data_IF_073111774343
#
_entry.id   IF_073111774343
#
_cell.length_a   1.000
_cell.length_b   1.000
_cell.length_c   1.000
_cell.angle_alpha   90.00
_cell.angle_beta   90.00
_cell.angle_gamma   90.00
#
_symmetry.space_group_name_H-M   'P 1'
#
loop_
_entity.id
_entity.type
_entity.pdbx_description
1 polymer ?
#
# COMPACT_ATOMS: atom_id res chain seq x y z
N UNK A 1 7.36 12.01 39.22
CA UNK A 1 7.21 11.76 40.56
C UNK A 1 8.65 11.24 41.16
N UNK A 2 9.39 10.99 41.94
CA UNK A 2 10.98 11.76 41.75
C UNK A 2 11.73 10.05 42.41
N UNK A 3 12.86 9.74 42.23
CA UNK A 3 14.63 9.82 42.83
C UNK A 3 13.81 9.51 43.76
N UNK A 4 14.76 8.61 44.44
CA UNK A 4 16.00 8.58 45.69
C UNK A 4 17.29 7.85 44.81
N UNK A 5 17.97 8.93 45.09
CA UNK A 5 19.97 8.42 45.06
C UNK A 5 19.46 7.59 46.31
N UNK A 6 21.04 6.98 46.48
CA UNK A 6 21.47 6.85 47.77
C UNK A 6 23.01 6.65 47.67
N UNK A 7 23.74 8.25 48.26
CA UNK A 7 25.27 8.24 48.43
C UNK A 7 25.66 7.30 49.45
N UNK A 8 26.54 6.47 49.54
CA UNK A 8 27.09 5.77 50.42
C UNK A 8 28.55 6.48 50.77
N UNK A 9 28.91 7.18 51.77
CA UNK A 9 29.83 7.94 52.52
C UNK A 9 30.33 6.30 53.16
N UNK A 10 31.83 6.24 52.72
CA UNK A 10 32.97 5.16 54.16
C UNK A 10 33.80 6.02 54.50
N UNK A 11 33.67 6.28 55.99
CA UNK A 11 34.20 7.26 57.08
C UNK A 11 35.57 6.11 57.37
N UNK A 12 36.61 6.58 56.84
CA UNK A 12 38.26 5.66 57.45
C UNK A 12 38.35 6.29 58.63
N UNK A 13 38.44 5.47 60.04
CA UNK A 13 38.41 6.05 61.56
C UNK A 13 40.22 5.62 61.40
N UNK A 14 41.45 6.72 61.80
CA UNK A 14 42.21 6.53 62.06
C UNK A 14 42.35 6.26 63.57
N UNK A 15 43.14 5.47 64.04
CA UNK A 15 43.53 5.26 65.27
C UNK A 15 45.03 5.55 65.97
N UNK A 16 44.97 6.11 66.15
CA UNK A 16 46.39 6.15 66.71
C UNK A 16 47.01 5.47 68.06
N UNK A 17 48.04 5.32 68.16
CA UNK A 17 48.08 4.69 69.37
C UNK A 17 49.78 4.66 69.87
N UNK A 18 49.81 5.74 70.72
CA UNK A 18 51.26 5.72 71.41
C UNK A 18 51.68 5.36 72.47
N UNK A 19 52.82 5.10 73.12
CA UNK A 19 53.33 4.08 74.02
C UNK A 19 55.34 4.21 74.02
N UNK A 20 55.85 5.66 74.21
CA UNK A 20 56.42 5.13 75.92
C UNK A 20 57.80 4.22 75.73
N UNK A 21 58.92 5.21 75.87
CA UNK A 21 59.72 4.62 76.55
C UNK A 21 60.39 4.07 77.76
N UNK A 22 61.76 3.40 77.36
CA UNK A 22 62.26 3.55 78.88
C UNK A 22 63.91 3.07 78.47
N UNK A 23 64.72 3.94 79.38
CA UNK A 23 65.99 3.82 79.00
C UNK A 23 66.42 2.28 79.88
N UNK A 24 67.83 2.65 79.44
CA UNK A 24 69.62 2.37 80.24
C UNK A 24 70.49 1.57 80.36
N UNK A 25 70.95 1.96 79.84
CA UNK A 25 72.60 1.48 80.07
C UNK A 25 73.94 1.39 79.07
N UNK A 26 74.72 2.54 79.59
CA UNK A 26 76.14 2.28 79.38
C UNK A 26 76.81 1.21 79.18
N UNK A 27 78.07 0.79 78.48
CA UNK A 27 78.70 0.65 78.62
C UNK A 27 79.80 1.12 77.55
N UNK A 28 80.94 1.46 77.54
CA UNK A 28 82.51 1.91 76.81
C UNK A 28 83.13 0.47 76.69
N UNK A 29 83.32 -0.05 75.36
CA UNK A 29 84.26 -0.46 75.01
C UNK A 29 84.96 0.01 73.90
N UNK A 30 86.25 0.41 74.05
CA UNK A 30 87.08 0.67 72.76
C UNK A 30 87.07 -0.47 72.13
N UNK A 31 86.53 -0.53 70.77
CA UNK A 31 87.01 -0.95 69.63
C UNK A 31 87.70 -0.67 68.60
N UNK A 32 89.22 -1.33 68.57
CA UNK A 32 89.89 -1.08 67.63
C UNK A 32 89.64 -0.83 66.24
N UNK A 33 89.09 0.13 65.47
CA UNK A 33 89.16 -0.07 64.41
C UNK A 33 90.19 -0.52 62.94
N UNK A 34 90.09 -1.48 62.74
CA UNK A 34 90.93 -2.35 61.94
C UNK A 34 90.11 -1.82 60.53
N UNK A 35 90.36 -0.89 59.80
CA UNK A 35 89.80 -0.49 58.63
C UNK A 35 89.50 -1.86 57.64
N UNK A 36 88.95 -2.62 57.58
CA UNK A 36 89.63 -3.68 56.09
C UNK A 36 90.04 -3.35 54.72
N UNK A 37 91.47 -3.15 54.72
CA UNK A 37 91.74 -2.94 53.24
C UNK A 37 91.37 -3.64 52.43
N UNK A 38 90.48 -2.62 51.48
CA UNK A 38 89.44 -3.20 50.87
C UNK A 38 90.45 -3.67 49.23
N UNK A 39 90.08 -5.32 49.55
CA UNK A 39 90.91 -5.62 47.67
C UNK A 39 90.38 -5.56 47.12
N UNK A 40 90.77 -4.53 46.52
CA UNK A 40 90.18 -4.14 44.61
C UNK A 40 90.63 -5.03 43.53
N UNK A 41 90.72 -6.31 43.93
CA UNK A 41 91.61 -7.69 43.26
C UNK A 41 90.71 -8.59 43.43
N UNK A 42 89.31 -8.22 44.25
CA UNK A 42 88.31 -9.47 44.27
C UNK A 42 87.53 -9.82 43.11
N UNK A 43 87.91 -11.08 42.56
CA UNK A 43 86.70 -11.42 41.89
C UNK A 43 85.92 -11.18 41.49
N UNK A 44 85.09 -11.04 42.80
CA UNK A 44 83.86 -11.05 42.91
C UNK A 44 83.27 -9.86 43.75
N UNK A 45 84.01 -8.67 43.35
CA UNK A 45 83.86 -7.46 43.46
C UNK A 45 82.12 -6.91 43.86
N UNK A 46 81.13 -7.23 42.80
CA UNK A 46 80.17 -7.06 42.60
C UNK A 46 79.43 -8.31 42.80
N UNK A 47 78.30 -8.61 42.90
CA UNK A 47 77.51 -9.76 42.87
C UNK A 47 77.26 -10.46 41.31
N UNK A 48 77.64 -11.69 41.11
CA UNK A 48 77.47 -11.81 39.65
C UNK A 48 75.79 -11.49 39.27
N UNK A 49 75.77 -11.19 38.13
CA UNK A 49 74.25 -10.95 37.11
C UNK A 49 73.98 -11.41 36.42
N UNK A 50 72.33 -12.03 36.51
CA UNK A 50 71.82 -12.65 35.54
C UNK A 50 70.73 -11.78 35.34
N UNK A 51 70.49 -12.11 33.94
CA UNK A 51 69.02 -11.63 33.48
C UNK A 51 68.10 -12.43 32.94
N UNK A 52 66.72 -12.67 33.66
CA UNK A 52 65.81 -13.77 33.54
C UNK A 52 64.73 -12.79 31.81
N UNK A 53 65.06 -13.81 30.82
CA UNK A 53 64.71 -13.63 29.37
C UNK A 53 65.65 -12.84 28.65
N UNK A 54 66.50 -13.35 29.23
CA UNK A 54 68.24 -12.33 28.74
C UNK A 54 69.33 -12.75 28.72
N UNK A 55 70.11 -11.67 27.80
CA UNK A 55 71.53 -12.33 28.40
C UNK A 55 72.39 -11.24 28.79
N UNK A 56 73.49 -11.46 29.41
CA UNK A 56 74.26 -10.31 30.20
C UNK A 56 75.71 -10.82 29.69
N UNK A 57 76.37 -10.49 28.90
CA UNK A 57 77.50 -9.98 28.25
C UNK A 57 79.00 -9.06 29.35
N UNK A 58 79.53 -9.67 29.80
CA UNK A 58 80.68 -8.78 31.00
C UNK A 58 81.96 -8.82 30.77
N UNK A 59 82.73 -7.88 30.31
CA UNK A 59 83.53 -7.71 30.19
C UNK A 59 84.66 -6.73 31.26
N UNK A 60 85.31 -7.88 31.79
CA UNK A 60 86.33 -7.15 32.83
C UNK A 60 87.50 -6.47 32.35
N UNK A 61 87.70 -5.44 32.97
CA UNK A 61 89.30 -5.13 32.69
C UNK A 61 90.98 -6.00 32.91
N UNK A 62 90.08 -6.98 33.54
CA UNK A 62 91.58 -8.18 34.01
C UNK A 62 90.94 -9.01 33.09
N UNK A 63 90.10 -9.16 32.07
CA UNK A 63 90.07 -10.55 31.20
C UNK A 63 89.06 -11.25 31.70
N UNK A 64 88.72 -12.78 31.20
CA UNK A 64 87.72 -13.23 30.75
C UNK A 64 87.39 -14.31 32.30
N UNK A 65 88.25 -14.32 33.42
CA UNK A 65 87.84 -14.79 34.62
C UNK A 65 87.53 -14.34 35.39
N UNK A 66 87.25 -12.89 35.21
CA UNK A 66 87.12 -12.47 36.37
C UNK A 66 85.86 -11.71 36.23
N UNK A 67 84.85 -11.49 35.84
CA UNK A 67 83.10 -11.35 35.38
C UNK A 67 82.95 -10.19 36.43
N UNK A 68 83.14 -9.97 37.95
CA UNK A 68 82.20 -9.12 38.68
C UNK A 68 83.55 -8.10 39.18
N UNK A 69 84.67 -8.12 38.80
CA UNK A 69 85.12 -7.36 39.30
C UNK A 69 85.57 -6.48 39.45
N UNK A 70 86.06 -5.26 40.30
CA UNK A 70 85.44 -3.46 39.94
C UNK A 70 86.16 -3.02 39.06
N UNK A 71 85.07 -2.35 38.10
CA UNK A 71 85.28 -1.65 36.75
C UNK A 71 85.00 -2.43 35.55
N UNK A 72 84.30 -3.86 35.90
CA UNK A 72 83.67 -4.64 35.07
C UNK A 72 82.31 -3.93 34.22
N UNK A 73 82.00 -4.10 33.10
CA UNK A 73 80.86 -3.31 32.06
C UNK A 73 80.60 -4.98 31.72
N UNK A 74 79.17 -4.84 31.92
CA UNK A 74 77.83 -5.69 31.60
C UNK A 74 77.28 -4.63 30.39
N UNK A 75 76.79 -5.81 29.29
CA UNK A 75 75.99 -5.45 28.82
C UNK A 75 74.72 -5.97 28.94
N UNK A 76 73.61 -6.04 28.69
CA UNK A 76 72.29 -6.51 28.95
C UNK A 76 71.85 -6.53 27.99
N UNK A 77 71.02 -7.57 26.99
CA UNK A 77 70.34 -7.54 25.82
C UNK A 77 69.01 -8.19 26.41
N UNK A 78 68.05 -8.19 25.65
CA UNK A 78 66.54 -9.16 26.53
C UNK A 78 66.32 -10.51 24.93
N UNK A 79 65.58 -11.36 24.83
CA UNK A 79 65.35 -12.26 24.82
C UNK A 79 64.72 -11.52 23.23
N UNK A 80 64.28 -12.36 22.43
CA UNK A 80 63.12 -11.87 21.21
C UNK A 80 61.77 -12.25 21.84
N UNK A 81 61.19 -10.94 21.85
CA UNK A 81 59.60 -10.85 22.44
C UNK A 81 59.68 -10.10 24.01
N UNK A 82 61.03 -9.51 24.06
CA UNK A 82 60.92 -8.95 25.75
C UNK A 82 61.65 -7.59 25.06
N UNK A 83 61.10 -7.06 25.87
CA UNK A 83 61.86 -5.20 26.41
C UNK A 83 63.08 -4.95 27.28
N UNK A 84 63.88 -4.91 26.86
CA UNK A 84 64.81 -4.29 28.42
C UNK A 84 64.34 -2.28 29.24
N UNK A 85 64.29 -3.07 30.32
CA UNK A 85 63.77 -1.85 30.96
C UNK A 85 65.01 -1.70 31.97
N UNK A 86 65.60 -0.45 32.34
CA UNK A 86 66.61 0.03 33.03
C UNK A 86 68.05 -0.06 32.01
N UNK A 87 69.18 -0.15 32.31
CA UNK A 87 70.35 0.67 31.54
C UNK A 87 70.30 -0.94 30.98
N UNK A 88 70.90 -0.28 29.72
CA UNK A 88 71.39 -1.62 28.81
C UNK A 88 73.19 -2.23 29.16
N UNK A 89 73.92 -0.93 29.73
CA UNK A 89 74.93 -1.12 29.83
C UNK A 89 75.47 -0.57 31.27
N UNK A 90 75.92 -1.57 32.02
CA UNK A 90 76.11 -1.44 34.00
C UNK A 90 77.42 -1.49 33.99
N UNK A 91 78.17 -0.88 35.43
CA UNK A 91 79.24 -0.77 35.48
C UNK A 91 79.84 -1.46 37.26
N UNK A 92 80.44 -2.26 37.38
CA UNK A 92 80.93 -2.65 39.15
C UNK A 92 81.40 -1.32 39.46
N UNK A 93 81.15 -0.66 40.24
CA UNK A 93 81.36 0.36 41.14
C UNK A 93 82.54 0.05 42.73
N UNK A 94 83.33 0.87 42.90
CA UNK A 94 84.15 0.87 44.36
C UNK A 94 83.08 0.03 45.23
N UNK A 95 81.96 0.97 45.48
CA UNK A 95 81.15 0.65 46.79
C UNK A 95 80.86 -0.93 46.17
N UNK A 96 81.06 -1.53 45.48
CA UNK A 96 80.36 -2.93 45.73
C UNK A 96 79.20 -3.33 45.12
N UNK A 97 78.38 -2.33 44.26
CA UNK A 97 77.24 -1.90 43.87
C UNK A 97 77.20 -2.17 42.26
N UNK A 98 76.54 -2.25 41.48
CA UNK A 98 76.12 -2.25 40.17
C UNK A 98 75.50 -0.66 40.05
N UNK A 99 76.52 -0.11 38.55
CA UNK A 99 75.56 1.21 38.44
C UNK A 99 74.62 1.68 37.91
N UNK A 100 73.48 0.17 38.03
CA UNK A 100 72.13 0.29 37.37
C UNK A 100 71.98 -0.94 37.62
N UNK A 101 70.75 -1.22 37.22
CA UNK A 101 69.97 -2.47 37.47
C UNK A 101 68.85 -2.29 35.99
N UNK A 102 68.37 -3.77 35.38
CA UNK A 102 67.49 -3.86 33.89
C UNK A 102 66.97 -5.27 34.77
N UNK A 103 65.75 -5.21 33.89
CA UNK A 103 65.30 -6.73 33.29
C UNK A 103 64.42 -6.55 32.44
N UNK A 104 64.33 -7.57 31.99
CA UNK A 104 63.32 -7.92 30.75
C UNK A 104 61.84 -8.25 30.83
N UNK A 105 61.29 -7.57 30.08
CA UNK A 105 59.48 -7.70 30.53
C UNK A 105 59.09 -8.07 29.42
N UNK A 106 58.50 -9.08 29.48
CA UNK A 106 57.53 -9.73 28.33
C UNK A 106 56.74 -8.26 26.94
N UNK A 107 56.94 -7.93 25.85
CA UNK A 107 56.28 -7.28 25.62
C UNK A 107 55.03 -7.28 25.10
N UNK A 108 53.78 -6.77 25.02
CA UNK A 108 52.36 -6.78 24.71
C UNK A 108 52.16 -5.60 23.61
N UNK A 109 51.23 -6.54 22.94
CA UNK A 109 50.67 -5.55 21.68
C UNK A 109 49.74 -4.57 22.72
N UNK A 110 49.12 -3.38 22.30
CA UNK A 110 47.91 -2.86 22.32
C UNK A 110 46.48 -3.54 22.35
N UNK A 111 45.42 -2.74 22.94
CA UNK A 111 44.81 -3.65 23.12
C UNK A 111 43.55 -3.70 22.00
N UNK A 112 43.02 -4.59 21.10
CA UNK A 112 42.67 -4.69 20.48
C UNK A 112 40.54 -3.77 20.75
N UNK A 113 40.49 -3.35 19.75
CA UNK A 113 39.08 -2.48 19.84
C UNK A 113 38.04 -3.91 19.70
N UNK A 114 37.48 -3.39 19.83
CA UNK A 114 35.83 -4.14 19.91
C UNK A 114 35.31 -4.33 19.13
N UNK A 115 35.05 -5.37 18.42
CA UNK A 115 34.42 -5.60 17.23
C UNK A 115 32.52 -5.42 17.24
N UNK A 116 31.90 -4.72 16.53
CA UNK A 116 30.66 -4.37 16.25
C UNK A 116 29.71 -5.61 15.94
N UNK A 117 28.78 -6.17 16.76
CA UNK A 117 28.26 -7.59 16.55
C UNK A 117 29.69 -8.56 16.36
N UNK A 118 30.53 -8.97 16.80
CA UNK A 118 31.50 -9.40 16.96
C UNK A 118 32.32 -9.76 18.82
N UNK A 119 33.17 -10.27 18.85
CA UNK A 119 34.01 -10.69 19.88
C UNK A 119 35.18 -11.26 19.14
N UNK A 120 36.34 -11.30 20.18
CA UNK A 120 37.56 -11.75 20.48
C UNK A 120 37.64 -12.92 21.58
N UNK A 121 38.83 -13.99 21.50
CA UNK A 121 39.49 -14.54 22.26
C UNK A 121 40.94 -14.85 22.30
N UNK A 122 41.78 -14.52 23.39
CA UNK A 122 43.21 -13.88 22.83
C UNK A 122 43.65 -15.64 24.09
N UNK A 123 44.87 -16.26 22.92
CA UNK A 123 45.61 -17.44 24.20
C UNK A 123 46.04 -16.87 25.07
N UNK A 124 46.79 -15.80 25.10
CA UNK A 124 47.69 -15.39 26.36
C UNK A 124 47.28 -14.17 26.87
N UNK A 125 45.96 -13.75 26.53
CA UNK A 125 45.41 -12.08 26.46
C UNK A 125 46.38 -11.11 25.63
N UNK A 126 47.25 -10.29 25.87
CA UNK A 126 47.85 -9.43 24.42
C UNK A 126 49.89 -9.77 24.31
N UNK A 127 50.18 -10.20 25.07
CA UNK A 127 50.92 -10.63 25.09
C UNK A 127 51.71 -11.24 23.52
N UNK A 128 53.12 -10.92 23.38
CA UNK A 128 53.91 -11.28 22.62
C UNK A 128 53.18 -12.53 22.17
N UNK A 129 53.40 -13.39 21.17
CA UNK A 129 52.92 -14.56 20.86
C UNK A 129 51.63 -15.19 20.84
N UNK A 130 50.70 -14.18 21.39
CA UNK A 130 49.58 -14.59 21.58
C UNK A 130 48.43 -13.87 20.59
N UNK A 131 47.72 -15.19 19.86
CA UNK A 131 46.91 -15.36 18.96
C UNK A 131 45.61 -14.69 19.29
N UNK A 132 44.85 -13.98 18.87
CA UNK A 132 43.05 -13.65 19.02
C UNK A 132 42.62 -13.79 17.74
N UNK A 133 41.91 -15.12 18.09
CA UNK A 133 40.67 -15.42 17.20
C UNK A 133 39.42 -14.64 17.04
N UNK A 134 39.07 -14.13 16.01
CA UNK A 134 37.52 -13.20 15.99
C UNK A 134 36.67 -14.22 15.70
N UNK A 135 35.24 -13.69 16.44
CA UNK A 135 34.11 -14.83 15.80
C UNK A 135 33.03 -13.36 15.40
N UNK A 136 31.86 -13.75 14.61
CA UNK A 136 30.63 -12.67 14.85
C UNK A 136 29.38 -13.75 15.27
N UNK A 137 28.70 -12.59 15.76
CA UNK A 137 27.28 -12.74 15.90
C UNK A 137 27.21 -13.84 14.88
N UNK A 138 25.46 -14.15 15.35
CA UNK A 138 24.80 -14.48 14.56
C UNK A 138 23.83 -14.23 13.87
N UNK A 139 24.20 -14.18 12.33
CA UNK A 139 23.37 -13.16 11.06
C UNK A 139 24.77 -12.59 10.67
N UNK A 140 25.83 -12.28 11.21
CA UNK A 140 26.84 -11.42 10.84
C UNK A 140 28.03 -12.53 10.15
N UNK A 141 29.24 -11.95 9.07
CA UNK A 141 30.28 -13.04 8.59
C UNK A 141 31.37 -11.93 8.85
N UNK A 142 32.21 -12.75 9.22
CA UNK A 142 34.06 -11.94 9.17
C UNK A 142 34.24 -11.69 7.90
N UNK A 143 34.59 -10.25 7.66
CA UNK A 143 35.01 -9.43 6.32
C UNK A 143 36.82 -9.10 7.39
N UNK A 144 37.70 -10.16 6.15
CA UNK A 144 39.26 -9.62 6.57
C UNK A 144 39.80 -10.90 7.30
N UNK A 145 40.69 -10.84 8.48
CA UNK A 145 41.47 -12.01 8.70
C UNK A 145 40.43 -12.43 9.75
N UNK A 146 40.57 -13.78 10.46
CA UNK A 146 39.86 -14.91 11.37
C UNK A 146 40.88 -14.52 12.77
N UNK A 147 42.20 -14.37 12.78
CA UNK A 147 43.07 -13.99 13.63
C UNK A 147 43.95 -13.19 13.19
N UNK A 148 44.02 -12.76 14.22
CA UNK A 148 45.50 -11.52 14.89
C UNK A 148 46.52 -12.09 15.85
N UNK A 149 47.95 -12.57 14.99
CA UNK A 149 49.01 -12.36 16.01
C UNK A 149 49.55 -11.51 16.43
N UNK A 150 50.21 -11.43 18.02
CA UNK A 150 51.13 -10.26 18.64
C UNK A 150 52.20 -10.23 18.38
N UNK A 151 53.10 -9.76 17.57
CA UNK A 151 54.22 -9.51 16.70
C UNK A 151 55.13 -9.34 17.91
N UNK A 152 56.88 -9.87 17.57
CA UNK A 152 57.68 -9.59 18.82
C UNK A 152 58.14 -8.11 19.02
N UNK A 153 57.58 -7.03 17.95
CA UNK A 153 57.73 -5.31 17.79
C UNK A 153 56.66 -4.96 18.84
N UNK A 154 55.92 -5.66 19.60
CA UNK A 154 54.91 -5.11 19.84
C UNK A 154 53.56 -4.69 19.19
N UNK A 155 53.28 -4.79 17.83
CA UNK A 155 52.02 -4.96 16.89
C UNK A 155 51.54 -5.85 16.29
N UNK A 156 50.52 -5.95 15.87
CA UNK A 156 48.91 -7.21 15.76
C UNK A 156 50.06 -7.21 14.43
N UNK A 157 49.34 -8.56 13.79
CA UNK A 157 49.76 -8.90 12.27
C UNK A 157 48.18 -8.49 11.77
N UNK A 158 48.34 -8.30 10.22
CA UNK A 158 47.28 -7.70 9.78
C UNK A 158 46.35 -6.68 10.37
N UNK A 159 45.09 -6.57 9.25
CA UNK A 159 44.13 -6.02 9.96
C UNK A 159 43.22 -6.07 10.65
N UNK A 160 42.11 -5.60 11.71
CA UNK A 160 41.42 -5.71 12.41
C UNK A 160 40.31 -6.08 11.53
N UNK A 161 39.49 -7.41 11.63
CA UNK A 161 38.60 -7.86 10.67
C UNK A 161 37.34 -7.04 11.38
N UNK A 162 36.24 -6.44 10.04
CA UNK A 162 34.89 -6.50 10.57
C UNK A 162 33.75 -7.76 10.08
N UNK A 163 32.75 -7.37 11.37
CA UNK A 163 31.75 -8.64 11.33
C UNK A 163 30.16 -7.36 10.52
N UNK A 164 30.08 -8.17 8.70
CA UNK A 164 29.08 -7.36 8.31
C UNK A 164 28.06 -8.48 8.08
N UNK A 165 26.88 -7.83 7.87
CA UNK A 165 25.41 -8.60 7.45
C UNK A 165 25.15 -8.88 6.32
N UNK A 166 25.46 -9.55 5.16
CA UNK A 166 25.61 -10.21 4.28
C UNK A 166 24.63 -10.62 4.06
N UNK A 167 23.61 -11.63 4.45
CA UNK A 167 22.65 -12.30 4.29
C UNK A 167 21.23 -11.92 3.90
N UNK A 168 20.62 -11.58 3.08
CA UNK A 168 19.24 -10.80 2.59
C UNK A 168 18.07 -11.58 3.44
N UNK A 169 17.71 -10.65 3.84
CA UNK A 169 16.20 -11.27 4.52
C UNK A 169 14.96 -12.14 3.99
N UNK A 170 14.70 -12.75 4.60
CA UNK A 170 13.38 -13.69 3.89
C UNK A 170 12.38 -13.54 4.34
N UNK A 171 11.14 -13.24 3.38
CA UNK A 171 9.95 -12.82 3.36
C UNK A 171 9.25 -13.86 2.36
N UNK A 172 8.07 -14.38 2.57
CA UNK A 172 6.96 -14.88 2.46
C UNK A 172 5.84 -14.36 2.58
N UNK A 173 5.69 -14.42 0.57
CA UNK A 173 4.23 -13.76 0.28
C UNK A 173 3.26 -14.53 0.53
N UNK A 174 1.95 -13.88 0.25
CA UNK A 174 0.58 -14.63 0.88
C UNK A 174 0.47 -15.53 -0.42
N UNK A 175 -0.50 -16.61 -0.51
CA UNK A 175 -1.10 -17.20 -1.57
C UNK A 175 -1.67 -16.39 -2.76
N UNK A 176 -1.29 -16.42 -4.14
CA UNK A 176 -2.37 -16.16 -4.94
C UNK A 176 -3.59 -16.26 -4.63
N UNK A 177 -4.73 -15.44 -5.04
CA UNK A 177 -6.56 -15.47 -5.10
C UNK A 177 -6.43 -15.36 -6.38
N UNK A 178 -8.13 -15.72 -6.22
CA UNK A 178 -8.96 -15.80 -7.25
C UNK A 178 -10.06 -15.47 -6.80
N UNK A 179 -10.84 -14.37 -7.25
CA UNK A 179 -11.89 -13.49 -6.34
C UNK A 179 -13.00 -13.10 -8.04
N UNK A 180 -14.08 -13.16 -7.81
CA UNK A 180 -14.84 -12.98 -8.60
C UNK A 180 -15.74 -11.46 -8.40
N UNK A 181 -15.58 -10.42 -10.04
CA UNK A 181 -16.21 -9.12 -9.09
C UNK A 181 -17.07 -9.00 -8.32
N UNK A 182 -17.30 -8.39 -7.98
CA UNK A 182 -19.00 -7.75 -7.35
C UNK A 182 -20.17 -7.27 -7.94
N UNK A 183 -21.27 -7.59 -7.63
CA UNK A 183 -22.54 -7.50 -8.62
C UNK A 183 -22.20 -6.09 -9.11
N UNK A 184 -22.33 -5.97 -10.20
CA UNK A 184 -22.98 -4.57 -10.56
C UNK A 184 -21.56 -3.61 -11.03
N UNK A 185 -19.95 -4.67 -10.78
CA UNK A 185 -19.24 -3.90 -10.96
C UNK A 185 -18.24 -4.96 -11.57
N UNK A 186 -17.12 -4.24 -12.35
CA UNK A 186 -16.33 -4.85 -13.18
C UNK A 186 -14.85 -4.87 -12.11
N UNK A 187 -15.26 -4.88 -10.91
CA UNK A 187 -13.90 -4.75 -9.63
C UNK A 187 -14.39 -5.82 -8.57
N UNK A 188 -13.08 -6.62 -7.90
CA UNK A 188 -13.48 -6.76 -6.41
C UNK A 188 -12.54 -6.11 -5.54
N UNK A 189 -13.02 -6.31 -4.08
CA UNK A 189 -12.61 -5.45 -2.91
C UNK A 189 -11.74 -7.15 -2.83
N UNK A 190 -10.12 -6.80 -2.51
CA UNK A 190 -9.60 -8.12 -1.87
C UNK A 190 -8.48 -7.69 -0.81
N UNK A 191 -8.64 -8.67 0.30
CA UNK A 191 -7.68 -8.15 1.48
C UNK A 191 -6.62 -9.76 1.59
N UNK A 192 -5.74 -8.79 1.91
CA UNK A 192 -4.59 -9.87 2.94
C UNK A 192 -3.79 -9.76 4.36
N UNK A 193 -3.74 -10.16 4.69
CA UNK A 193 -2.39 -10.63 6.17
C UNK A 193 -1.11 -9.85 5.14
N UNK A 194 -0.47 -8.50 5.75
CA UNK A 194 1.00 -8.11 5.48
C UNK A 194 1.72 -9.15 5.63
N UNK A 195 2.63 -9.49 4.76
CA UNK A 195 3.38 -10.65 4.79
C UNK A 195 4.07 -10.44 5.59
N UNK A 196 4.90 -11.56 6.75
CA UNK A 196 6.19 -11.30 7.94
C UNK A 196 7.36 -11.46 7.21
N UNK A 197 8.83 -11.05 7.24
CA UNK A 197 9.65 -11.27 7.12
C UNK A 197 10.78 -11.06 8.47
N UNK A 198 11.75 -11.95 8.22
CA UNK A 198 12.38 -12.73 9.27
C UNK A 198 14.39 -12.83 8.78
N UNK A 199 15.41 -11.92 9.36
CA UNK A 199 16.05 -11.90 9.43
C UNK A 199 16.87 -12.62 10.49
N UNK A 200 18.00 -13.16 9.88
CA UNK A 200 19.20 -13.87 11.32
C UNK A 200 19.71 -12.69 12.08
N UNK A 201 19.89 -11.18 11.70
CA UNK A 201 20.87 -10.52 12.21
C UNK A 201 19.70 -9.15 12.91
N UNK A 202 19.01 -8.80 11.95
CA UNK A 202 18.24 -7.55 11.99
C UNK A 202 16.58 -8.40 12.66
N UNK A 203 16.35 -7.56 13.58
CA UNK A 203 14.86 -7.82 14.27
C UNK A 203 13.24 -6.54 13.83
N UNK A 204 14.43 -5.84 12.99
CA UNK A 204 13.13 -5.04 12.41
C UNK A 204 14.21 -4.83 11.14
N UNK A 205 12.88 -5.01 9.93
CA UNK A 205 12.71 -5.10 8.84
C UNK A 205 11.54 -4.40 8.03
N UNK A 206 11.85 -3.78 6.83
CA UNK A 206 11.35 -2.30 6.35
C UNK A 206 10.54 -3.19 5.29
N UNK A 207 9.52 -3.17 5.42
CA UNK A 207 8.39 -4.10 4.31
C UNK A 207 7.46 -3.16 3.54
N UNK A 208 8.01 -2.93 2.24
CA UNK A 208 7.73 -2.32 1.28
C UNK A 208 6.61 -2.26 0.43
N UNK A 209 5.48 -2.10 0.06
CA UNK A 209 4.53 -2.56 -0.69
C UNK A 209 4.93 -1.97 -2.07
N UNK A 210 4.26 -2.95 -3.26
CA UNK A 210 4.69 -1.74 -4.34
C UNK A 210 3.82 -2.72 -5.12
N UNK A 211 2.54 -1.66 -5.59
CA UNK A 211 1.45 -2.10 -6.17
C UNK A 211 0.11 -1.34 -5.20
N UNK A 212 -1.10 -1.76 -5.66
CA UNK A 212 -2.29 -1.35 -4.64
C UNK A 212 -1.93 -2.53 -3.53
N UNK A 213 -2.86 -1.89 -2.65
CA UNK A 213 -2.86 -2.08 -0.78
C UNK A 213 -3.73 -3.34 -0.34
N UNK A 214 -3.92 -3.87 0.54
CA UNK A 214 -4.95 -4.95 1.02
C UNK A 214 -6.36 -4.40 1.04
N UNK A 215 -7.60 -4.10 0.88
CA UNK A 215 -8.73 -3.59 1.18
C UNK A 215 -9.51 -2.67 -0.16
N UNK A 216 -8.12 -2.70 -1.23
CA UNK A 216 -8.64 -1.94 -1.94
C UNK A 216 -9.57 -2.79 -3.10
N UNK A 217 -10.11 -1.82 -4.25
CA UNK A 217 -10.68 -2.50 -5.27
C UNK A 217 -9.56 -2.64 -6.56
N UNK A 218 -9.58 -4.07 -6.64
CA UNK A 218 -8.64 -4.47 -7.47
C UNK A 218 -9.48 -4.49 -9.40
N UNK A 219 -8.97 -3.95 -10.39
CA UNK A 219 -9.43 -4.37 -11.88
C UNK A 219 -9.66 -6.06 -12.11
N UNK A 220 -10.37 -6.19 -13.20
CA UNK A 220 -10.45 -7.41 -14.09
C UNK A 220 -9.24 -7.61 -14.29
N UNK A 221 -8.83 -8.87 -14.29
CA UNK A 221 -7.26 -9.55 -14.71
C UNK A 221 -6.48 -10.19 -13.62
N UNK A 222 -5.07 -10.10 -14.10
CA UNK A 222 -3.80 -10.44 -13.45
C UNK A 222 -3.41 -9.12 -12.51
N UNK A 223 -3.91 -8.88 -11.50
CA UNK A 223 -3.16 -7.97 -10.58
C UNK A 223 -1.80 -8.28 -9.85
N UNK A 224 -0.39 -7.97 -10.47
CA UNK A 224 0.75 -8.63 -9.47
C UNK A 224 0.63 -7.31 -8.20
N UNK A 225 1.10 -8.42 -7.10
CA UNK A 225 1.14 -7.44 -5.83
C UNK A 225 3.01 -8.01 -5.97
N UNK A 226 3.53 -6.99 -5.14
CA UNK A 226 5.49 -7.26 -4.81
C UNK A 226 5.73 -6.73 -3.10
N UNK A 227 6.33 -6.91 -2.84
CA UNK A 227 6.71 -6.76 -1.31
C UNK A 227 8.01 -6.91 -1.60
N UNK A 228 8.60 -5.83 -0.56
CA UNK A 228 10.22 -5.53 -1.09
C UNK A 228 10.74 -5.50 0.77
N UNK A 229 11.53 -6.52 0.84
CA UNK A 229 12.04 -6.00 2.11
C UNK A 229 13.60 -5.78 2.54
N UNK A 230 14.11 -5.06 3.29
CA UNK A 230 15.72 -4.54 3.47
C UNK A 230 15.94 -4.49 4.61
N UNK A 231 16.96 -5.25 5.01
CA UNK A 231 17.57 -4.99 6.40
C UNK A 231 18.86 -3.61 6.51
N UNK A 232 18.92 -3.39 7.68
CA UNK A 232 19.94 -2.19 8.23
C UNK A 232 21.57 -2.21 7.45
N UNK A 233 21.80 -3.42 6.68
CA UNK A 233 22.68 -3.39 6.18
C UNK A 233 22.06 -3.24 4.44
N UNK A 234 21.27 -3.17 4.07
CA UNK A 234 20.32 -2.84 3.00
C UNK A 234 20.58 -4.10 1.84
N UNK A 235 20.99 -5.35 2.38
CA UNK A 235 20.52 -6.53 1.55
C UNK A 235 19.16 -6.66 1.63
N UNK A 236 18.77 -7.40 0.64
CA UNK A 236 17.42 -7.37 -0.21
C UNK A 236 16.38 -8.22 -0.45
N UNK A 237 15.46 -8.47 -0.26
CA UNK A 237 14.63 -9.42 -1.17
C UNK A 237 13.29 -9.35 -1.54
N UNK A 238 12.97 -10.09 -2.35
CA UNK A 238 11.38 -9.23 -2.69
C UNK A 238 10.59 -10.51 -2.78
N UNK A 239 9.55 -10.49 -2.44
CA UNK A 239 8.73 -11.72 -3.09
C UNK A 239 7.14 -11.00 -4.25
N UNK A 240 6.80 -11.74 -4.65
CA UNK A 240 5.24 -11.30 -5.48
C UNK A 240 4.31 -12.57 -5.09
N UNK A 241 2.94 -12.17 -6.04
CA UNK A 241 1.84 -12.74 -5.79
C UNK A 241 0.95 -12.31 -6.65
N UNK A 242 -0.49 -12.57 -6.91
CA UNK A 242 -1.11 -12.43 -7.80
C UNK A 242 -2.44 -12.42 -7.79
N UNK A 243 -3.09 -11.41 -7.21
CA UNK A 243 -5.08 -11.13 -7.64
C UNK A 243 -5.35 -11.13 -8.62
N UNK A 244 -6.16 -12.15 -8.71
CA UNK A 244 -7.03 -12.22 -10.06
C UNK A 244 -8.47 -11.91 -9.71
N UNK A 245 -8.55 -11.03 -10.47
CA UNK A 245 -10.17 -10.47 -10.59
C UNK A 245 -11.22 -11.58 -11.62
N UNK A 246 -11.75 -12.18 -11.74
CA UNK A 246 -12.65 -12.92 -12.60
C UNK A 246 -14.00 -11.85 -12.68
N UNK A 247 -14.19 -11.10 -13.99
CA UNK A 247 -15.49 -10.92 -14.23
C UNK A 247 -16.72 -11.92 -15.18
N UNK A 248 -17.74 -12.42 -14.16
CA UNK A 248 -18.23 -13.17 -15.39
C UNK A 248 -19.53 -12.33 -15.73
N UNK A 249 -19.96 -12.96 -17.21
CA UNK A 249 -20.75 -12.53 -17.92
C UNK A 249 -22.28 -13.39 -18.45
N UNK A 250 -23.03 -12.62 -18.71
CA UNK A 250 -23.65 -13.45 -19.04
C UNK A 250 -23.78 -13.07 -20.84
N UNK A 251 -24.82 -14.16 -21.39
CA UNK A 251 -25.42 -14.03 -23.19
C UNK A 251 -25.85 -12.29 -23.30
N UNK A 252 -24.86 -11.78 -24.46
CA UNK A 252 -26.20 -10.50 -24.33
C UNK A 252 -27.65 -11.09 -25.14
N UNK A 253 -28.47 -10.10 -24.44
CA UNK A 253 -29.73 -10.52 -24.55
C UNK A 253 -30.23 -9.81 -26.19
N UNK A 254 -30.89 -10.19 -26.99
CA UNK A 254 -31.52 -9.34 -27.70
C UNK A 254 -32.63 -8.48 -27.40
N UNK A 255 -32.57 -7.85 -28.42
CA UNK A 255 -34.15 -6.75 -27.96
C UNK A 255 -35.53 -7.47 -28.03
N UNK A 256 -36.62 -6.74 -27.88
CA UNK A 256 -37.75 -7.46 -28.02
C UNK A 256 -38.01 -6.62 -29.75
N UNK A 257 -38.66 -7.11 -30.27
CA UNK A 257 -39.66 -6.93 -31.64
C UNK A 257 -40.23 -5.42 -31.03
N UNK A 258 -39.69 -4.82 -31.60
CA UNK A 258 -40.55 -2.87 -31.54
C UNK A 258 -40.47 -2.54 -29.93
N UNK A 259 -39.03 -2.58 -29.79
CA UNK A 259 -38.66 -2.78 -28.40
C UNK A 259 -37.33 -2.25 -28.37
N UNK A 260 -36.36 -1.81 -26.97
CA UNK A 260 -34.95 -1.39 -26.87
C UNK A 260 -35.05 -2.19 -25.49
N UNK A 261 -33.39 -2.36 -25.10
CA UNK A 261 -33.13 -2.50 -23.85
C UNK A 261 -32.08 -1.37 -23.37
N UNK A 262 -32.21 -0.89 -22.37
CA UNK A 262 -30.99 -0.17 -21.31
C UNK A 262 -30.63 -1.25 -20.69
N UNK A 263 -29.12 -0.54 -19.97
CA UNK A 263 -28.77 -2.02 -19.45
C UNK A 263 -27.91 -1.21 -18.70
N UNK A 264 -27.94 -1.14 -17.18
CA UNK A 264 -26.71 -1.05 -16.29
C UNK A 264 -25.25 -0.82 -16.80
N UNK A 265 -25.20 -1.73 -17.61
CA UNK A 265 -23.67 -2.20 -17.95
C UNK A 265 -23.41 -2.58 -19.42
N UNK A 266 -23.04 -1.84 -20.39
CA UNK A 266 -22.96 -2.43 -21.89
C UNK A 266 -21.64 -3.82 -21.93
N UNK A 267 -21.61 -4.29 -20.43
CA UNK A 267 -20.38 -5.48 -20.64
C UNK A 267 -21.04 -6.81 -19.87
N UNK A 268 -22.69 -6.52 -19.67
CA UNK A 268 -23.46 -7.82 -19.30
C UNK A 268 -22.69 -8.35 -18.04
N UNK A 269 -22.10 -8.06 -17.20
CA UNK A 269 -21.58 -8.45 -15.86
C UNK A 269 -22.57 -8.88 -14.76
N UNK A 270 -22.01 -10.11 -13.82
CA UNK A 270 -22.85 -10.23 -12.77
C UNK A 270 -23.35 -9.09 -12.03
N UNK A 271 -25.06 -8.80 -11.99
CA UNK A 271 -25.10 -7.82 -10.97
C UNK A 271 -25.90 -6.58 -12.38
N UNK A 272 -25.58 -7.17 -13.69
CA UNK A 272 -26.08 -5.94 -14.49
C UNK A 272 -27.50 -6.05 -14.38
N UNK A 273 -28.21 -4.98 -14.68
CA UNK A 273 -29.76 -4.90 -15.20
C UNK A 273 -29.69 -4.61 -16.42
N UNK A 274 -30.81 -5.37 -16.90
CA UNK A 274 -31.24 -4.60 -18.12
C UNK A 274 -32.64 -4.36 -18.45
N UNK A 275 -33.09 -3.57 -18.73
CA UNK A 275 -34.38 -3.02 -18.79
C UNK A 275 -35.03 -2.95 -19.81
N UNK A 276 -36.34 -3.97 -20.17
CA UNK A 276 -37.42 -3.86 -21.30
C UNK A 276 -38.19 -2.62 -21.84
N UNK A 277 -37.74 -2.31 -22.77
CA UNK A 277 -38.95 -0.75 -23.38
C UNK A 277 -39.64 -1.32 -24.75
N UNK A 278 -40.44 -0.78 -24.81
CA UNK A 278 -41.20 -0.98 -26.02
C UNK A 278 -41.53 0.53 -26.51
N UNK A 279 -41.50 -0.02 -28.23
CA UNK A 279 -41.80 1.76 -29.26
C UNK A 279 -42.87 2.00 -28.59
N UNK A 280 -43.25 3.32 -29.37
CA UNK A 280 -44.08 4.34 -28.56
C UNK A 280 -45.63 3.10 -29.51
N UNK A 281 -46.81 2.82 -29.37
CA UNK A 281 -47.84 2.26 -29.85
C UNK A 281 -47.92 0.82 -29.21
N UNK A 282 -46.67 0.38 -28.72
CA UNK A 282 -46.74 -0.88 -27.92
C UNK A 282 -46.68 -1.27 -26.38
N UNK A 283 -47.14 -2.06 -26.11
CA UNK A 283 -47.62 -2.36 -24.62
C UNK A 283 -45.95 -3.57 -24.33
N UNK A 284 -45.24 -3.57 -22.94
CA UNK A 284 -44.51 -4.56 -22.48
C UNK A 284 -45.20 -5.40 -21.95
N UNK A 285 -45.16 -7.21 -22.34
CA UNK A 285 -45.48 -8.13 -21.56
C UNK A 285 -44.37 -8.85 -21.74
N UNK A 286 -44.53 -9.68 -20.00
CA UNK A 286 -43.16 -9.89 -19.39
C UNK A 286 -42.62 -9.35 -18.25
N UNK A 287 -41.54 -9.58 -18.14
CA UNK A 287 -40.69 -9.02 -17.17
C UNK A 287 -40.05 -7.48 -17.45
N UNK A 288 -40.42 -6.32 -16.88
CA UNK A 288 -39.91 -5.19 -17.34
C UNK A 288 -38.24 -5.37 -17.26
N UNK A 289 -37.55 -6.14 -16.15
CA UNK A 289 -35.84 -5.41 -16.37
C UNK A 289 -35.06 -7.60 -16.02
N UNK A 290 -34.31 -7.57 -16.41
CA UNK A 290 -33.29 -8.87 -15.79
C UNK A 290 -31.78 -8.58 -15.69
N UNK A 291 -31.88 -10.08 -14.41
CA UNK A 291 -30.39 -9.26 -13.47
C UNK A 291 -29.52 -10.16 -14.22
N UNK A 292 -28.15 -10.36 -14.62
CA UNK A 292 -27.19 -11.20 -14.65
C UNK A 292 -27.22 -11.97 -13.34
N UNK A 293 -27.18 -13.21 -13.56
CA UNK A 293 -27.03 -13.89 -12.72
C UNK A 293 -25.32 -14.37 -12.02
N UNK A 294 -25.19 -14.96 -10.92
CA UNK A 294 -24.09 -15.45 -10.96
C UNK A 294 -23.27 -16.77 -11.79
N UNK A 295 -24.44 -17.59 -11.89
CA UNK A 295 -23.75 -18.41 -13.14
C UNK A 295 -24.19 -18.66 -13.99
N UNK A 296 -24.11 -16.90 -14.74
CA UNK A 296 -24.15 -16.58 -15.99
C UNK A 296 -25.28 -16.60 -16.62
N UNK A 297 -26.11 -16.77 -16.24
CA UNK A 297 -27.86 -16.86 -16.94
C UNK A 297 -28.38 -15.66 -16.36
N UNK A 298 -29.53 -15.30 -17.13
CA UNK A 298 -30.22 -13.93 -16.61
C UNK A 298 -31.59 -14.55 -16.32
N UNK A 299 -31.89 -14.06 -15.45
CA UNK A 299 -33.01 -14.41 -14.46
C UNK A 299 -34.15 -14.07 -14.87
N UNK A 300 -35.45 -14.80 -14.95
CA UNK A 300 -37.07 -14.72 -15.46
C UNK A 300 -36.60 -14.78 -17.04
N UNK A 301 -37.85 -14.64 -17.85
CA UNK A 301 -38.02 -15.24 -19.28
C UNK A 301 -37.72 -13.82 -20.00
N UNK A 302 -37.53 -14.15 -21.22
CA UNK A 302 -37.70 -12.80 -22.14
C UNK A 302 -39.32 -11.69 -21.95
N UNK A 303 -39.11 -10.82 -22.10
CA UNK A 303 -40.28 -9.73 -22.68
C UNK A 303 -40.64 -9.67 -23.99
N UNK A 304 -42.31 -9.44 -24.57
CA UNK A 304 -42.17 -8.99 -25.89
C UNK A 304 -43.37 -7.54 -25.33
N UNK A 305 -43.42 -6.98 -26.76
CA UNK A 305 -43.86 -5.75 -26.87
C UNK A 305 -44.98 -6.16 -27.75
N UNK A 306 -46.01 -5.98 -27.08
CA UNK A 306 -47.14 -6.48 -28.21
C UNK A 306 -48.00 -5.17 -28.36
N UNK A 307 -48.88 -4.93 -29.60
CA UNK A 307 -49.61 -3.66 -29.80
C UNK A 307 -50.36 -3.21 -28.92
N UNK A 308 -50.42 -2.23 -28.37
CA UNK A 308 -50.96 -1.66 -27.14
C UNK A 308 -52.84 -1.81 -28.31
N UNK A 309 -53.53 -2.32 -27.44
CA UNK A 309 -55.30 -2.71 -27.56
C UNK A 309 -55.92 -1.54 -26.83
N UNK A 310 -56.47 -0.44 -27.71
CA UNK A 310 -57.47 0.71 -27.08
C UNK A 310 -58.57 0.46 -27.48
N UNK A 311 -59.20 -0.22 -26.39
CA UNK A 311 -60.94 -0.11 -26.31
C UNK A 311 -61.50 0.87 -26.56
N UNK A 312 -61.75 1.27 -27.51
CA UNK A 312 -63.19 2.29 -27.75
C UNK A 312 -64.39 2.12 -27.62
N UNK A 313 -65.00 0.92 -26.94
CA UNK A 313 -66.34 0.57 -26.42
C UNK A 313 -66.56 0.87 -25.03
N UNK A 314 -66.03 1.69 -24.22
CA UNK A 314 -65.92 2.28 -22.95
C UNK A 314 -66.58 3.11 -22.90
N UNK A 315 -67.58 3.70 -21.85
CA UNK A 315 -68.90 4.16 -21.50
C UNK A 315 -68.75 5.44 -21.61
N UNK A 316 -67.60 6.10 -20.79
CA UNK A 316 -67.03 6.94 -20.21
C UNK A 316 -65.75 7.75 -20.65
N UNK A 317 -65.82 8.72 -20.82
CA UNK A 317 -63.86 9.71 -21.13
C UNK A 317 -63.28 9.29 -19.84
N UNK A 318 -63.53 9.23 -18.17
CA UNK A 318 -62.49 9.04 -17.78
C UNK A 318 -61.95 7.38 -17.90
N UNK A 319 -62.74 6.35 -18.19
CA UNK A 319 -62.28 5.13 -18.70
C UNK A 319 -61.65 4.82 -19.90
N UNK A 320 -61.91 6.24 -21.16
CA UNK A 320 -60.84 5.96 -22.26
C UNK A 320 -59.74 6.60 -21.62
N UNK A 321 -59.54 7.87 -20.41
CA UNK A 321 -58.60 8.42 -20.74
C UNK A 321 -57.23 7.34 -19.69
N UNK A 322 -57.88 6.90 -18.92
CA UNK A 322 -57.58 5.86 -17.97
C UNK A 322 -56.31 4.73 -19.04
N UNK A 323 -56.50 4.29 -19.46
CA UNK A 323 -56.05 3.57 -20.92
C UNK A 323 -54.87 4.24 -21.00
N UNK A 324 -54.47 5.36 -21.63
CA UNK A 324 -53.49 6.09 -21.87
C UNK A 324 -52.35 7.12 -20.76
N UNK A 325 -52.98 6.82 -19.42
CA UNK A 325 -52.51 7.62 -18.13
C UNK A 325 -51.27 6.74 -17.83
N UNK A 326 -49.89 7.68 -17.34
CA UNK A 326 -48.67 7.03 -17.78
C UNK A 326 -48.40 6.28 -18.87
N UNK A 327 -48.85 6.86 -19.55
CA UNK A 327 -48.49 5.68 -21.50
C UNK A 327 -48.13 6.07 -22.37
N UNK A 328 -49.13 7.07 -22.15
CA UNK A 328 -49.22 7.92 -24.04
C UNK A 328 -49.99 9.68 -23.61
N UNK A 329 -49.59 10.42 -24.41
CA UNK A 329 -49.41 11.12 -24.20
C UNK A 329 -51.10 11.70 -25.53
N UNK A 330 -52.01 12.35 -25.54
CA UNK A 330 -53.02 12.68 -25.86
C UNK A 330 -53.25 14.04 -27.10
N UNK A 331 -53.53 14.08 -28.32
CA UNK A 331 -53.71 15.13 -28.85
C UNK A 331 -55.21 15.07 -29.33
N UNK A 332 -55.86 15.76 -28.72
CA UNK A 332 -57.40 15.96 -28.88
C UNK A 332 -57.92 16.64 -29.83
N UNK A 333 -58.01 16.52 -31.17
CA UNK A 333 -58.56 17.68 -32.55
C UNK A 333 -60.12 17.66 -32.40
N UNK A 334 -60.59 18.98 -32.45
CA UNK A 334 -62.21 19.19 -32.35
C UNK A 334 -62.22 20.15 -33.68
N UNK A 335 -63.07 19.83 -34.21
CA UNK A 335 -64.00 20.73 -35.70
C UNK A 335 -65.16 20.85 -35.70
N UNK A 336 -65.66 21.63 -36.12
CA UNK A 336 -67.03 21.65 -36.19
C UNK A 336 -68.06 21.25 -37.21
N UNK A 337 -67.20 20.63 -38.43
CA UNK A 337 -67.78 19.49 -39.47
C UNK A 337 -66.60 19.35 -40.33
N UNK A 338 -66.82 18.05 -40.61
CA UNK A 338 -65.21 17.10 -41.22
C UNK A 338 -65.00 17.85 -42.62
N UNK A 339 -65.78 19.02 -43.22
CA UNK A 339 -65.19 19.56 -44.10
C UNK A 339 -65.01 20.83 -43.92
N UNK A 340 -64.45 21.36 -42.66
CA UNK A 340 -63.52 22.39 -41.95
C UNK A 340 -62.42 22.36 -42.61
N UNK A 341 -61.87 24.05 -42.93
CA UNK A 341 -60.73 23.77 -44.15
C UNK A 341 -59.50 23.62 -42.92
N UNK A 342 -59.51 24.10 -41.58
CA UNK A 342 -58.34 24.28 -40.75
C UNK A 342 -58.50 22.33 -40.14
N UNK A 343 -59.71 21.75 -40.16
CA UNK A 343 -59.39 20.76 -39.24
C UNK A 343 -58.64 19.48 -41.03
N UNK A 344 -58.97 19.90 -41.89
CA UNK A 344 -58.79 18.82 -43.35
C UNK A 344 -56.92 19.35 -43.71
N UNK A 345 -56.96 20.75 -43.50
CA UNK A 345 -55.57 20.82 -43.48
C UNK A 345 -54.64 20.32 -42.24
N UNK A 346 -54.86 20.21 -41.38
CA UNK A 346 -54.25 19.34 -39.77
C UNK A 346 -54.34 18.16 -39.76
N UNK A 347 -55.39 17.32 -40.47
CA UNK A 347 -55.51 16.18 -40.35
C UNK A 347 -54.76 15.49 -41.77
N UNK A 348 -54.60 16.13 -42.46
CA UNK A 348 -52.90 15.99 -43.79
C UNK A 348 -52.14 16.37 -43.04
N UNK A 349 -51.61 17.33 -42.12
CA UNK A 349 -50.20 17.21 -41.85
C UNK A 349 -50.51 15.97 -40.66
N UNK A 350 -51.22 15.72 -39.78
CA UNK A 350 -51.19 14.49 -38.84
C UNK A 350 -51.16 12.52 -39.40
N UNK A 351 -51.91 12.94 -40.40
CA UNK A 351 -51.08 11.84 -41.07
C UNK A 351 -50.37 11.26 -41.31
N UNK A 352 -49.49 12.64 -42.54
CA UNK A 352 -48.30 12.46 -42.93
C UNK A 352 -46.56 12.54 -41.39
N UNK A 353 -47.27 12.65 -40.12
CA UNK A 353 -46.87 12.94 -39.00
C UNK A 353 -46.71 11.48 -38.11
N UNK A 354 -47.83 10.54 -38.56
CA UNK A 354 -47.79 9.69 -37.62
C UNK A 354 -46.81 8.92 -36.81
N UNK A 355 -45.97 8.44 -37.80
CA UNK A 355 -44.99 7.92 -37.31
C UNK A 355 -44.15 8.94 -36.09
N UNK A 356 -43.85 10.35 -36.40
CA UNK A 356 -43.36 10.92 -35.82
C UNK A 356 -44.13 11.61 -34.04
N UNK A 357 -45.60 11.34 -34.19
CA UNK A 357 -46.22 11.39 -32.99
C UNK A 357 -46.06 9.95 -32.66
N UNK A 358 -46.24 8.95 -33.29
CA UNK A 358 -45.74 7.51 -32.29
C UNK A 358 -44.26 7.49 -31.74
N UNK A 359 -43.51 8.17 -31.83
CA UNK A 359 -42.26 8.26 -31.55
C UNK A 359 -42.54 9.32 -30.44
N UNK A 360 -42.97 10.41 -30.35
CA UNK A 360 -43.40 10.48 -28.71
C UNK A 360 -44.83 10.46 -28.24
N UNK A 361 -45.19 9.31 -28.94
CA UNK A 361 -45.75 8.94 -27.32
C UNK A 361 -47.65 9.65 -27.38
N UNK A 362 -47.69 9.60 -29.05
CA UNK A 362 -48.75 10.89 -28.76
C UNK A 362 -49.77 10.09 -29.57
N UNK A 363 -51.24 10.31 -28.90
CA UNK A 363 -52.38 9.47 -29.86
C UNK A 363 -53.35 10.41 -29.84
N UNK A 364 -54.11 10.07 -31.39
CA UNK A 364 -54.81 11.50 -31.91
C UNK A 364 -56.40 10.65 -31.95
N UNK A 365 -56.98 12.20 -31.24
CA UNK A 365 -58.78 11.72 -30.96
C UNK A 365 -59.03 12.80 -31.93
N UNK A 366 -60.12 12.58 -32.71
CA UNK A 366 -61.14 12.79 -33.59
C UNK A 366 -62.21 13.52 -32.63
N UNK A 367 -62.78 14.89 -32.51
CA UNK A 367 -64.27 15.01 -32.17
C UNK A 367 -64.24 16.08 -33.18
N UNK A 368 -65.42 15.82 -34.16
CA UNK A 368 -66.23 16.49 -35.26
C UNK A 368 -67.84 16.71 -35.05
N UNK A 369 -68.40 17.86 -35.04
CA UNK A 369 -69.74 18.41 -35.47
C UNK A 369 -70.28 18.35 -34.29
N UNK A 370 -71.21 18.25 -34.34
CA UNK A 370 -72.75 18.81 -32.88
C UNK A 370 -73.51 17.63 -33.34
N UNK A 371 -74.37 17.53 -32.31
CA UNK A 371 -75.55 16.26 -31.74
C UNK A 371 -76.54 17.01 -32.51
N UNK A 372 -77.42 16.01 -33.29
CA UNK A 372 -77.49 14.69 -33.35
C UNK A 372 -76.13 14.22 -34.20
N UNK A 373 -75.58 14.86 -35.05
CA UNK A 373 -74.54 14.23 -36.18
C UNK A 373 -73.14 14.72 -35.68
N UNK A 374 -72.59 14.16 -34.11
CA UNK A 374 -71.68 14.26 -33.77
C UNK A 374 -70.89 12.68 -34.02
N UNK A 375 -69.11 12.58 -34.32
CA UNK A 375 -68.34 11.99 -34.26
C UNK A 375 -67.58 11.58 -33.38
N UNK A 376 -67.06 10.72 -33.25
CA UNK A 376 -65.18 11.02 -32.37
C UNK A 376 -64.47 9.47 -32.49
N UNK A 377 -63.62 9.55 -33.13
CA UNK A 377 -63.06 8.49 -33.39
C UNK A 377 -61.55 8.94 -32.68
N UNK A 378 -60.70 7.48 -32.63
CA UNK A 378 -59.60 7.51 -31.94
C UNK A 378 -58.62 6.29 -32.92
N UNK A 379 -58.20 6.66 -33.63
CA UNK A 379 -57.38 5.86 -35.20
C UNK A 379 -58.69 5.51 -35.72
N UNK A 380 -59.25 3.97 -36.06
CA UNK A 380 -60.11 4.00 -36.77
C UNK A 380 -61.07 3.09 -35.98
N UNK A 381 -61.41 3.52 -34.80
CA UNK A 381 -62.42 3.05 -33.95
C UNK A 381 -63.69 4.30 -33.76
N UNK A 382 -64.61 3.54 -33.43
CA UNK A 382 -65.54 5.21 -32.84
C UNK A 382 -65.71 5.06 -31.67
N UNK A 383 -65.73 6.78 -31.17
CA UNK A 383 -66.16 6.54 -29.65
C UNK A 383 -67.55 6.99 -29.70
N UNK A 384 -68.23 6.58 -28.63
CA UNK A 384 -69.62 6.48 -28.15
C UNK A 384 -69.83 8.00 -27.18
N UNK A 385 -71.14 8.67 -27.58
CA UNK A 385 -71.31 9.42 -27.24
C UNK A 385 -71.08 9.99 -26.01
N UNK A 386 -71.62 9.53 -25.10
CA UNK A 386 -70.75 9.68 -23.69
C UNK A 386 -69.86 9.94 -23.47
N UNK A 387 -68.53 9.25 -24.22
CA UNK A 387 -67.05 9.41 -24.02
C UNK A 387 -66.92 10.99 -24.94
N UNK A 388 -67.53 11.06 -25.98
CA UNK A 388 -67.09 12.54 -26.55
C UNK A 388 -68.01 13.58 -25.64
N UNK A 389 -69.38 13.64 -25.16
CA UNK A 389 -69.62 14.71 -24.39
C UNK A 389 -68.75 14.66 -23.02
N UNK A 390 -67.89 13.84 -22.64
CA UNK A 390 -67.51 13.95 -21.21
C UNK A 390 -65.74 14.40 -21.69
N UNK A 391 -65.45 14.12 -22.62
CA UNK A 391 -63.93 14.44 -22.81
C UNK A 391 -64.02 16.33 -23.48
N UNK A 392 -65.25 16.47 -24.26
CA UNK A 392 -65.45 18.22 -24.24
C UNK A 392 -65.75 19.17 -23.12
N UNK A 393 -66.76 18.34 -21.98
CA UNK A 393 -66.64 18.96 -20.82
C UNK A 393 -65.60 18.72 -19.85
N UNK A 394 -64.87 17.76 -20.05
CA UNK A 394 -63.68 17.66 -19.22
C UNK A 394 -62.30 18.81 -19.56
N UNK A 395 -62.15 18.78 -20.64
CA UNK A 395 -61.16 19.75 -21.35
C UNK A 395 -61.98 20.91 -21.82
N UNK A 396 -63.22 21.46 -22.08
CA UNK A 396 -63.99 22.81 -22.15
C UNK A 396 -63.80 23.11 -24.12
N UNK A 397 -63.67 21.51 -24.87
CA UNK A 397 -63.69 21.75 -26.15
C UNK A 397 -64.67 22.21 -26.90
N UNK A 398 -64.43 22.99 -27.31
CA UNK A 398 -65.78 23.89 -28.35
C UNK A 398 -66.50 23.30 -29.36
N UNK A 399 -67.29 23.47 -30.07
CA UNK A 399 -68.16 22.74 -31.03
C UNK A 399 -67.82 24.08 -32.37
N UNK A 400 -67.51 25.10 -31.90
CA UNK A 400 -67.97 26.02 -32.84
C UNK A 400 -66.94 26.74 -33.79
N UNK A 401 -65.33 25.91 -33.42
CA UNK A 401 -64.14 26.21 -34.37
C UNK A 401 -63.64 24.94 -33.91
N UNK A 402 -62.38 25.16 -34.94
CA UNK A 402 -61.27 24.15 -35.02
C UNK A 402 -60.52 24.58 -33.45
N UNK A 403 -60.28 23.10 -32.87
CA UNK A 403 -59.31 23.34 -32.19
C UNK A 403 -58.46 22.57 -31.72
N UNK A 404 -57.28 22.57 -31.13
CA UNK A 404 -56.49 21.19 -30.39
C UNK A 404 -56.05 21.14 -29.16
N UNK A 405 -56.37 20.27 -28.26
CA UNK A 405 -56.04 20.63 -27.16
C UNK A 405 -54.79 19.01 -26.86
N UNK A 406 -53.49 19.87 -26.69
CA UNK A 406 -52.45 18.67 -25.91
C UNK A 406 -52.36 18.15 -24.82
N UNK A 407 -52.76 16.73 -24.49
CA UNK A 407 -52.42 16.57 -23.28
C UNK A 407 -51.31 15.68 -22.79
N UNK A 408 -50.31 15.78 -21.25
CA UNK A 408 -48.97 15.01 -21.48
C UNK A 408 -49.78 13.69 -21.15
N UNK A 409 -48.30 12.74 -20.45
CA UNK A 409 -49.53 11.39 -20.19
C UNK A 409 -49.96 11.17 -18.97
N UNK A 410 -50.24 12.33 -17.95
CA UNK A 410 -51.06 12.32 -17.22
C UNK A 410 -51.84 12.82 -16.91
N UNK A 411 -52.81 13.38 -18.42
CA UNK A 411 -53.80 13.83 -18.91
C UNK A 411 -54.10 15.27 -18.50
N UNK A 412 -53.03 16.00 -17.97
CA UNK A 412 -53.00 17.36 -18.23
C UNK A 412 -52.73 18.04 -19.11
N UNK A 413 -53.53 19.14 -19.39
CA UNK A 413 -53.77 20.01 -20.23
C UNK A 413 -52.30 20.77 -20.61
N UNK A 414 -51.76 20.83 -21.50
CA UNK A 414 -50.69 21.54 -21.64
C UNK A 414 -50.40 22.48 -22.74
N UNK A 415 -51.28 22.36 -23.95
CA UNK A 415 -51.31 23.76 -24.86
C UNK A 415 -52.60 23.39 -25.49
N UNK A 416 -52.84 24.18 -26.04
CA UNK A 416 -54.28 24.52 -27.13
C UNK A 416 -53.71 25.52 -28.59
N UNK A 417 -54.52 24.80 -29.49
CA UNK A 417 -54.29 25.81 -30.41
C UNK A 417 -55.80 25.81 -31.60
N UNK A 418 -55.44 26.79 -31.70
CA UNK A 418 -57.02 27.27 -32.46
C UNK A 418 -56.79 27.57 -34.28
N UNK A 419 -55.96 27.38 -34.50
CA UNK A 419 -55.41 27.39 -35.81
C UNK A 419 -54.69 26.02 -35.69
N UNK A 420 -54.44 25.56 -37.51
CA UNK A 420 -53.63 24.73 -37.75
C UNK A 420 -51.90 24.89 -37.37
N UNK A 421 -51.13 23.28 -37.22
CA UNK A 421 -50.36 23.86 -36.95
C UNK A 421 -49.47 23.07 -37.72
N UNK A 422 -48.15 23.85 -38.09
CA UNK A 422 -47.13 22.46 -39.03
C UNK A 422 -46.49 21.34 -37.59
N UNK A 423 -46.60 19.99 -38.42
CA UNK A 423 -45.97 19.03 -38.20
C UNK A 423 -44.43 19.48 -37.05
N UNK A 424 -43.71 19.61 -37.73
CA UNK A 424 -42.74 20.22 -37.33
C UNK A 424 -42.04 21.32 -35.85
N UNK A 425 -43.51 22.46 -36.09
CA UNK A 425 -43.91 22.97 -34.83
C UNK A 425 -44.81 22.00 -33.74
N UNK A 426 -44.83 21.20 -33.89
CA UNK A 426 -45.73 20.61 -32.41
C UNK A 426 -44.85 19.59 -32.36
N UNK A 427 -43.96 19.15 -32.93
CA UNK A 427 -42.82 17.88 -32.61
C UNK A 427 -41.66 18.95 -31.38
N UNK A 428 -41.47 20.12 -32.07
CA UNK A 428 -40.72 21.38 -31.25
C UNK A 428 -41.13 21.32 -29.86
N UNK A 429 -42.37 21.61 -30.07
CA UNK A 429 -43.06 22.00 -28.64
C UNK A 429 -43.31 20.84 -27.71
N UNK A 430 -43.29 19.62 -28.77
CA UNK A 430 -43.74 18.33 -27.66
C UNK A 430 -42.38 18.20 -27.07
N UNK A 431 -41.29 18.62 -27.87
CA UNK A 431 -39.69 18.12 -27.18
C UNK A 431 -39.40 19.03 -26.46
N UNK A 432 -39.63 20.43 -26.75
CA UNK A 432 -38.94 21.40 -25.71
C UNK A 432 -40.00 21.35 -24.59
N UNK A 433 -41.02 20.79 -24.71
CA UNK A 433 -41.88 21.53 -23.24
C UNK A 433 -42.65 20.47 -22.62
N UNK A 434 -42.54 18.73 -23.15
CA UNK A 434 -43.48 17.99 -22.94
C UNK A 434 -43.22 16.85 -22.48
N UNK A 435 -41.26 16.63 -23.03
CA UNK A 435 -40.78 15.13 -23.15
C UNK A 435 -39.83 15.50 -21.91
N UNK A 436 -39.56 14.63 -20.80
CA UNK A 436 -38.26 14.47 -19.95
C UNK A 436 -37.28 14.14 -20.72
N UNK A 437 -36.17 14.68 -19.98
CA UNK A 437 -34.78 14.70 -20.16
C UNK A 437 -34.59 13.03 -20.99
N UNK A 438 -34.78 12.07 -20.59
CA UNK A 438 -34.36 10.98 -21.17
C UNK A 438 -35.62 10.52 -22.52
N UNK A 439 -36.19 10.98 -22.26
CA UNK A 439 -36.95 10.90 -23.48
C UNK A 439 -36.52 11.59 -24.52
N UNK A 440 -36.40 12.81 -24.44
CA UNK A 440 -35.45 13.62 -25.58
C UNK A 440 -34.30 12.87 -26.05
N UNK A 441 -33.48 12.46 -25.46
CA UNK A 441 -31.98 11.54 -25.15
C UNK A 441 -32.62 10.48 -25.99
N UNK A 442 -33.29 9.30 -25.81
CA UNK A 442 -34.14 8.27 -26.86
C UNK A 442 -34.81 8.85 -28.08
N UNK A 443 -35.58 9.75 -28.25
CA UNK A 443 -35.66 10.32 -29.54
C UNK A 443 -34.70 10.65 -30.43
N UNK A 444 -33.86 11.24 -29.87
CA UNK A 444 -32.42 11.26 -30.65
C UNK A 444 -31.90 10.39 -31.37
N UNK A 445 -31.75 9.44 -30.15
CA UNK A 445 -31.43 8.02 -31.32
C UNK A 445 -31.96 7.09 -31.75
N UNK A 446 -33.32 7.75 -32.06
CA UNK A 446 -34.42 6.97 -33.30
C UNK A 446 -34.98 7.91 -34.50
N UNK A 447 -34.44 9.21 -34.15
CA UNK A 447 -34.83 9.99 -35.40
C UNK A 447 -34.91 9.27 -36.59
N UNK A 448 -33.92 8.65 -36.78
CA UNK A 448 -34.01 8.59 -38.39
C UNK A 448 -34.80 7.32 -38.97
N UNK A 449 -36.02 6.83 -37.87
CA UNK A 449 -36.33 6.18 -37.98
C UNK A 449 -37.34 6.10 -39.10
N UNK A 450 -38.03 7.21 -38.72
CA UNK A 450 -39.24 7.93 -39.70
C UNK A 450 -39.15 8.67 -41.15
N UNK A 451 -37.85 8.92 -40.93
CA UNK A 451 -37.07 9.02 -42.36
C UNK A 451 -36.72 7.91 -43.72
N UNK A 452 -37.85 7.00 -43.49
CA UNK A 452 -37.67 6.03 -44.54
C UNK A 452 -38.60 5.72 -45.05
#
# INVERSE_FOLDING_TARGET
MPLSCFVAVFTLYFTAGSGTTVYDGYNEFEEEYHTPQLDYKDPNWCHSQSLTNGEVTCHSPRGGAYRSTLGTRCEMSCDRGYKLLGRSSIQCLANRRWSGTAFCRKMRCRVLDLIPHGRYTCTYGFMVDSRCDFTCDAGYRIEGEHSRTCQHGGSWSGMQPVCEDTDPPKIKCPPSRLKVAEPGKLTATVSWERPAARDTADKHLDIILVGQGPGTEFKEGANIIRYKVYDQARNRAACKFIVRVEVRRCSVLPPPLHGYLTCSSDRNNYGATCEYHCDGGYELRGISSRVCQFDRNWDGGPAECLPMVIKSDVKTAPALLDQFYEKRRLLIMSAPNITDPDYQLQNIMIQKADCGLDLRHVTVIELLGSPPRETGRIKENLLGSGVIEGLRQIFRISRSYFSMVLLDELGLDRERFITPMASDELFSYIDSFVLDEEERERLELHRDFCDN
#
